data_IF_473311908772
#
_entry.id   IF_473311908772
#
_cell.length_a   1.000
_cell.length_b   1.000
_cell.length_c   1.000
_cell.angle_alpha   90.00
_cell.angle_beta   90.00
_cell.angle_gamma   90.00
#
_symmetry.space_group_name_H-M   'P 1'
#
loop_
_entity.id
_entity.type
_entity.pdbx_description
1 polymer ?
#
# COMPACT_ATOMS: atom_id res chain seq x y z
N UNK A 1 -17.86 -24.27 18.62
CA UNK A 1 -18.05 -22.89 18.20
C UNK A 1 -19.14 -22.17 19.49
N UNK A 2 -18.49 -20.85 20.18
CA UNK A 2 -20.03 -20.15 20.81
C UNK A 2 -19.73 -18.41 20.06
N UNK A 3 -20.90 -18.16 20.02
CA UNK A 3 -21.38 -16.96 19.78
C UNK A 3 -21.08 -15.83 20.73
N UNK A 4 -20.63 -15.19 21.02
CA UNK A 4 -20.82 -14.62 22.23
C UNK A 4 -21.37 -13.05 21.64
N UNK A 5 -22.57 -12.75 21.88
CA UNK A 5 -23.49 -11.99 21.60
C UNK A 5 -23.59 -10.64 22.14
N UNK A 6 -22.31 -9.73 22.63
CA UNK A 6 -22.56 -8.07 22.48
C UNK A 6 -23.23 -7.51 21.56
N UNK A 7 -24.30 -6.85 22.11
CA UNK A 7 -24.97 -5.62 21.37
C UNK A 7 -24.42 -5.07 19.98
N UNK A 8 -24.85 -5.62 19.37
CA UNK A 8 -24.72 -4.96 18.03
C UNK A 8 -23.74 -5.45 16.71
N UNK A 9 -22.41 -6.34 17.12
CA UNK A 9 -21.42 -6.86 16.92
C UNK A 9 -21.10 -8.15 16.87
N UNK A 10 -21.07 -9.22 16.13
CA UNK A 10 -21.25 -10.37 16.15
C UNK A 10 -19.83 -10.62 16.16
N UNK A 11 -19.20 -10.56 17.28
CA UNK A 11 -17.66 -11.26 16.99
C UNK A 11 -17.22 -12.96 16.89
N UNK A 12 -17.26 -13.24 16.13
CA UNK A 12 -16.91 -15.16 15.85
C UNK A 12 -15.33 -14.93 16.20
N UNK A 13 -15.20 -15.90 17.55
CA UNK A 13 -14.38 -16.31 17.99
C UNK A 13 -13.89 -17.29 17.72
N UNK A 14 -12.79 -16.67 16.61
CA UNK A 14 -12.37 -18.21 15.69
C UNK A 14 -11.20 -18.77 16.16
N UNK A 15 -11.38 -20.41 16.19
CA UNK A 15 -10.52 -21.46 17.38
C UNK A 15 -9.12 -21.23 16.51
N UNK A 16 -7.69 -21.44 16.84
CA UNK A 16 -6.79 -21.11 16.78
C UNK A 16 -6.24 -22.46 15.76
N UNK A 17 -6.97 -23.13 15.29
CA UNK A 17 -6.98 -24.34 14.05
C UNK A 17 -6.86 -23.61 13.10
N UNK A 18 -7.99 -22.95 13.37
CA UNK A 18 -8.87 -21.58 11.97
C UNK A 18 -6.97 -20.95 11.26
N UNK A 19 -6.94 -20.67 11.92
CA UNK A 19 -5.20 -19.61 11.48
C UNK A 19 -4.42 -20.67 10.86
N UNK A 20 -4.16 -21.92 11.85
CA UNK A 20 -2.86 -22.62 11.38
C UNK A 20 -3.55 -23.15 9.78
N UNK A 21 -4.34 -23.58 9.44
CA UNK A 21 -5.01 -23.78 7.90
C UNK A 21 -4.67 -22.92 7.00
N UNK A 22 -4.50 -21.51 7.72
CA UNK A 22 -4.76 -20.31 6.63
C UNK A 22 -3.23 -19.30 6.35
N UNK A 23 -2.28 -20.22 7.70
CA UNK A 23 -0.81 -19.60 7.62
C UNK A 23 -0.07 -19.45 6.15
N UNK A 24 -0.18 -18.52 5.47
CA UNK A 24 0.51 -18.37 4.16
C UNK A 24 2.13 -18.73 4.23
N UNK A 25 2.75 -19.50 3.46
CA UNK A 25 4.00 -19.92 3.49
C UNK A 25 4.62 -18.75 2.77
N UNK A 26 5.54 -18.02 3.86
CA UNK A 26 6.64 -17.65 3.18
C UNK A 26 7.33 -17.72 2.01
N UNK A 27 6.86 -16.85 0.58
CA UNK A 27 7.82 -17.59 -0.24
C UNK A 27 7.72 -16.21 -0.79
N UNK A 28 7.36 -14.92 -0.62
CA UNK A 28 8.30 -13.52 -0.82
C UNK A 28 9.44 -13.39 -0.32
N UNK A 29 10.44 -13.41 -0.96
CA UNK A 29 11.70 -12.81 -0.70
C UNK A 29 12.05 -11.55 -1.15
N UNK A 30 12.96 -10.90 -0.56
CA UNK A 30 13.14 -9.68 -1.04
C UNK A 30 13.21 -9.02 -2.56
N UNK A 31 13.46 -10.05 -3.58
CA UNK A 31 13.59 -10.35 -4.75
C UNK A 31 12.41 -10.34 -5.38
N UNK A 32 11.64 -10.59 -4.65
CA UNK A 32 9.95 -11.23 -5.33
C UNK A 32 9.22 -10.04 -5.16
N UNK A 33 9.66 -9.46 -3.76
CA UNK A 33 8.86 -8.02 -3.52
C UNK A 33 9.54 -7.11 -4.04
N UNK A 34 10.30 -6.96 -4.45
CA UNK A 34 11.39 -5.84 -5.46
C UNK A 34 10.61 -6.27 -7.04
N UNK A 35 10.56 -7.17 -7.69
CA UNK A 35 10.61 -7.46 -8.45
C UNK A 35 8.72 -7.27 -8.99
N UNK A 36 7.74 -7.19 -8.00
CA UNK A 36 6.57 -6.56 -7.83
C UNK A 36 6.31 -4.75 -7.95
N UNK A 37 7.24 -4.81 -6.69
CA UNK A 37 6.93 -2.97 -7.32
C UNK A 37 7.61 -2.57 -8.27
N UNK A 38 9.10 -2.82 -8.93
CA UNK A 38 9.01 -2.03 -10.01
C UNK A 38 8.40 -2.81 -11.50
N UNK A 39 7.79 -3.88 -11.60
CA UNK A 39 7.13 -4.19 -12.56
C UNK A 39 6.06 -3.45 -12.54
N UNK A 40 4.94 -3.18 -11.34
CA UNK A 40 3.98 -1.83 -11.39
C UNK A 40 4.14 -1.00 -11.34
N UNK A 41 5.39 -0.35 -11.37
CA UNK A 41 5.86 1.07 -11.83
C UNK A 41 6.22 1.25 -13.14
N UNK A 42 6.83 -0.04 -13.70
CA UNK A 42 6.73 0.77 -14.91
C UNK A 42 5.88 0.24 -16.11
N UNK A 43 5.16 -0.69 -16.03
CA UNK A 43 3.78 -0.58 -16.19
C UNK A 43 2.95 0.92 -16.60
N UNK A 44 2.91 1.35 -15.42
CA UNK A 44 2.42 2.46 -15.25
C UNK A 44 2.93 3.59 -16.50
N UNK A 45 4.48 3.66 -15.92
CA UNK A 45 5.17 4.86 -16.88
C UNK A 45 5.36 5.13 -18.06
N UNK A 46 4.86 3.67 -18.86
CA UNK A 46 4.69 3.19 -20.17
C UNK A 46 3.76 4.06 -20.54
N UNK A 47 2.38 3.66 -20.26
CA UNK A 47 1.27 4.26 -19.96
C UNK A 47 1.03 5.63 -20.40
N UNK A 48 1.84 6.43 -18.86
CA UNK A 48 1.47 7.43 -18.84
C UNK A 48 2.55 8.65 -19.42
N UNK A 49 3.82 7.72 -20.02
CA UNK A 49 4.14 8.57 -20.99
C UNK A 49 3.98 9.16 -22.48
N UNK A 50 3.22 8.10 -22.76
CA UNK A 50 2.19 8.62 -24.19
C UNK A 50 1.18 9.37 -24.05
N UNK A 51 0.34 9.66 -22.85
CA UNK A 51 -0.49 10.54 -22.31
C UNK A 51 0.16 12.17 -22.26
N UNK A 52 1.35 11.94 -21.48
CA UNK A 52 2.00 13.36 -21.11
C UNK A 52 2.83 14.09 -22.18
N UNK A 53 3.25 12.94 -23.06
CA UNK A 53 3.98 13.70 -24.49
C UNK A 53 2.94 14.19 -25.54
N UNK A 54 1.77 13.60 -25.60
CA UNK A 54 0.32 13.71 -26.10
C UNK A 54 -0.33 15.20 -25.51
N UNK A 55 -0.42 15.56 -24.51
CA UNK A 55 -0.89 16.59 -24.19
C UNK A 55 0.05 17.86 -23.42
N UNK A 56 1.21 17.26 -22.81
CA UNK A 56 1.84 18.24 -22.29
C UNK A 56 3.57 19.11 -23.43
N UNK A 57 3.45 18.10 -24.51
CA UNK A 57 4.72 18.23 -25.03
C UNK A 57 5.85 17.79 -24.45
N UNK A 58 7.19 18.01 -25.30
CA UNK A 58 8.48 17.44 -24.39
C UNK A 58 8.82 18.15 -23.46
N UNK A 59 8.56 19.61 -23.15
CA UNK A 59 9.18 20.48 -22.23
C UNK A 59 8.02 20.09 -21.22
N UNK A 60 6.64 20.07 -21.23
CA UNK A 60 5.90 19.97 -19.98
C UNK A 60 6.30 19.14 -19.67
N UNK A 61 6.34 17.72 -20.50
CA UNK A 61 6.77 16.64 -19.69
C UNK A 61 8.00 16.51 -19.09
N UNK A 62 9.07 17.35 -18.81
CA UNK A 62 10.35 17.20 -18.24
C UNK A 62 9.89 18.55 -17.06
N UNK A 63 9.09 19.10 -16.86
CA UNK A 63 8.54 20.24 -15.88
C UNK A 63 7.98 19.63 -14.96
N UNK A 64 6.98 18.91 -15.32
CA UNK A 64 5.66 17.57 -14.93
C UNK A 64 6.85 16.52 -13.97
N UNK A 65 7.79 15.75 -14.65
CA UNK A 65 8.63 15.05 -14.50
C UNK A 65 9.69 15.55 -12.77
N UNK A 66 9.78 16.58 -13.15
CA UNK A 66 10.73 17.19 -11.53
C UNK A 66 10.14 17.72 -10.60
N UNK A 67 9.02 18.21 -11.08
CA UNK A 67 7.82 18.95 -9.89
C UNK A 67 7.51 16.94 -9.15
N UNK A 68 7.15 16.27 -9.79
CA UNK A 68 6.40 14.89 -9.56
C UNK A 68 7.69 14.11 -8.90
N UNK A 69 9.03 14.37 -9.42
CA UNK A 69 10.28 14.13 -8.43
C UNK A 69 10.43 13.85 -7.33
N UNK A 70 10.18 15.90 -7.00
CA UNK A 70 10.15 16.19 -5.61
C UNK A 70 9.07 15.88 -4.69
N UNK A 71 7.91 15.64 -5.15
CA UNK A 71 6.91 15.35 -4.22
C UNK A 71 6.81 14.04 -3.89
N UNK A 72 7.32 13.27 -5.13
CA UNK A 72 7.95 11.68 -4.56
C UNK A 72 8.56 11.45 -3.62
N UNK A 73 9.70 12.34 -3.87
CA UNK A 73 11.14 12.27 -2.80
C UNK A 73 10.06 12.10 -1.18
N UNK A 74 9.44 13.38 -1.39
CA UNK A 74 8.77 14.33 0.23
C UNK A 74 8.06 13.06 0.69
N UNK A 75 7.04 12.23 -0.39
CA UNK A 75 6.18 11.22 0.35
C UNK A 75 6.94 10.09 0.63
N UNK A 76 7.92 9.68 0.08
CA UNK A 76 8.99 8.59 0.18
C UNK A 76 10.04 8.85 1.82
N UNK A 77 10.16 10.05 2.10
CA UNK A 77 10.33 10.29 3.24
C UNK A 77 9.48 10.28 4.48
N UNK A 78 8.31 10.36 4.05
CA UNK A 78 7.23 10.30 4.98
C UNK A 78 7.13 8.81 5.46
N UNK A 79 6.78 8.24 4.06
CA UNK A 79 6.73 6.89 4.84
C UNK A 79 8.15 5.96 4.97
N UNK A 80 9.17 6.34 4.53
CA UNK A 80 10.43 5.90 5.47
C UNK A 80 10.18 6.38 7.11
N UNK A 81 9.95 7.81 7.39
CA UNK A 81 10.02 7.66 8.95
C UNK A 81 8.78 6.68 9.50
N UNK A 82 7.32 6.55 9.06
CA UNK A 82 6.22 5.79 9.43
C UNK A 82 7.00 4.41 9.53
N UNK A 83 7.27 3.59 8.72
CA UNK A 83 7.77 2.25 7.78
C UNK A 83 8.39 1.36 9.46
N UNK A 84 9.21 1.89 10.41
CA UNK A 84 9.75 1.57 11.34
C UNK A 84 8.60 1.57 12.69
N UNK A 85 7.63 2.91 13.02
CA UNK A 85 6.29 2.78 13.78
C UNK A 85 5.46 2.08 13.95
N UNK A 86 5.17 1.23 12.32
CA UNK A 86 4.36 0.60 12.58
C UNK A 86 4.40 -1.02 11.65
N UNK A 87 4.78 -1.84 12.13
CA UNK A 87 5.17 -2.85 11.49
C UNK A 87 4.44 -4.11 11.44
N UNK A 88 3.03 -3.43 10.10
CA UNK A 88 1.79 -4.03 10.16
C UNK A 88 1.53 -4.81 8.70
N UNK A 89 1.13 -6.17 8.36
CA UNK A 89 1.15 -5.89 6.62
C UNK A 89 -0.36 -4.82 6.41
N UNK A 90 -0.12 -3.79 6.06
CA UNK A 90 -1.32 -3.15 5.68
C UNK A 90 -1.21 -2.13 5.04
N UNK A 91 0.34 -1.48 4.63
CA UNK A 91 0.36 -0.21 3.60
C UNK A 91 -0.30 1.17 3.70
N UNK A 92 -0.61 1.69 3.07
CA UNK A 92 -1.72 3.57 3.49
C UNK A 92 -2.75 2.83 4.04
N UNK A 93 -3.14 2.00 4.08
CA UNK A 93 -4.79 1.45 4.84
C UNK A 93 -4.53 1.18 6.08
N UNK A 94 -3.10 0.81 6.22
CA UNK A 94 -3.19 0.28 7.97
C UNK A 94 -2.54 2.23 8.80
N UNK A 95 -1.36 2.82 8.02
CA UNK A 95 -1.50 4.20 8.10
C UNK A 95 -2.75 4.97 8.56
N UNK A 96 -3.52 4.94 7.37
CA UNK A 96 -4.80 5.42 7.39
C UNK A 96 -5.74 5.21 8.49
N UNK A 97 -6.22 4.05 8.58
CA UNK A 97 -6.52 3.41 9.74
C UNK A 97 -6.17 3.56 11.28
N UNK A 98 -4.73 3.66 11.41
CA UNK A 98 -4.16 3.82 12.78
C UNK A 98 -4.40 5.53 12.93
N UNK A 99 -4.02 6.47 11.95
CA UNK A 99 -4.25 8.01 12.30
C UNK A 99 -5.65 8.22 12.19
N UNK A 100 -6.63 8.15 11.75
CA UNK A 100 -7.87 8.46 11.42
C UNK A 100 -9.00 7.81 12.17
N UNK A 101 -8.78 6.56 12.32
CA UNK A 101 -9.71 5.64 12.93
C UNK A 101 -10.43 5.05 11.85
N UNK A 102 -11.58 4.08 12.83
CA UNK A 102 -12.77 3.60 12.09
C UNK A 102 -13.39 4.56 10.75
N UNK A 103 -13.18 5.41 10.62
CA UNK A 103 -14.07 6.24 9.43
C UNK A 103 -12.90 6.36 8.49
N UNK A 104 -11.45 6.31 8.25
CA UNK A 104 -10.65 7.22 7.55
C UNK A 104 -9.44 5.88 6.59
N UNK A 105 -10.57 4.88 6.98
CA UNK A 105 -9.68 3.86 5.93
C UNK A 105 -11.03 2.61 5.43
N UNK A 106 -11.74 2.61 4.66
CA UNK A 106 -12.54 2.40 3.55
C UNK A 106 -11.80 1.95 2.49
#
# INVERSE_FOLDING_TARGET
MSAQKSSGVSYTTVDVKYFEQRALKRHARVWSLWALGVGAVISGHFSGWNLGLASGGWGGMFIAAIIIAIMYLGLTFCIAEMSPALPHTGAAYSFARTTMGPWGGF
#
